data_IF_104129046218
#
_entry.id   IF_104129046218
#
_cell.length_a   1.000
_cell.length_b   1.000
_cell.length_c   1.000
_cell.angle_alpha   90.00
_cell.angle_beta   90.00
_cell.angle_gamma   90.00
#
_symmetry.space_group_name_H-M   'P 1'
#
loop_
_entity.id
_entity.type
_entity.pdbx_description
1 polymer ?
#
# COMPACT_ATOMS: atom_id res chain seq x y z
N UNK A 1 16.09 2.37 17.29
CA UNK A 1 14.66 2.62 17.29
C UNK A 1 14.31 1.60 16.35
N UNK A 2 12.96 0.71 16.97
CA UNK A 2 13.11 -0.01 16.14
C UNK A 2 11.12 -0.01 15.80
N UNK A 3 10.73 -0.45 14.73
CA UNK A 3 9.49 -0.09 14.79
C UNK A 3 8.44 -0.65 13.29
N UNK A 4 7.28 -1.52 13.73
CA UNK A 4 6.64 -2.48 12.84
C UNK A 4 5.99 -1.31 12.01
N UNK A 5 5.49 -1.86 10.60
CA UNK A 5 5.29 -0.57 9.67
C UNK A 5 4.28 -2.29 8.80
N UNK A 6 2.74 -1.37 9.37
CA UNK A 6 1.23 -2.04 8.20
C UNK A 6 1.73 -2.28 6.89
N UNK A 7 1.13 -3.29 6.48
CA UNK A 7 0.43 -3.10 4.94
C UNK A 7 -0.73 -2.63 4.64
N UNK A 8 -1.10 -2.72 3.41
CA UNK A 8 -2.45 -2.58 3.03
C UNK A 8 -3.41 -3.14 2.43
N UNK A 9 -4.33 -3.08 1.89
CA UNK A 9 -5.14 -3.60 1.13
C UNK A 9 -6.46 -2.96 0.22
N UNK A 10 -6.89 -2.22 -0.87
CA UNK A 10 -7.41 -1.38 -1.74
C UNK A 10 -8.81 -2.49 -1.67
N UNK A 11 -9.66 -2.34 -0.58
CA UNK A 11 -11.59 -2.97 -0.77
C UNK A 11 -12.03 -2.68 -2.23
N UNK A 12 -11.79 -0.93 -2.13
CA UNK A 12 -12.17 -0.74 -3.00
C UNK A 12 -11.17 0.30 -4.44
N UNK A 13 -10.71 -0.34 -5.76
CA UNK A 13 -9.55 0.53 -6.34
C UNK A 13 -10.59 0.62 -8.03
N UNK A 14 -11.13 1.68 -8.09
CA UNK A 14 -11.59 1.90 -9.48
C UNK A 14 -10.55 2.92 -10.53
N UNK A 15 -10.17 2.91 -11.41
CA UNK A 15 -9.45 3.57 -12.48
C UNK A 15 -10.17 4.97 -13.20
N UNK A 16 -10.30 5.84 -12.32
CA UNK A 16 -10.69 6.99 -13.12
C UNK A 16 -10.51 7.33 -14.60
N UNK A 17 -9.36 7.38 -14.92
CA UNK A 17 -8.84 7.80 -16.44
C UNK A 17 -7.01 7.96 -16.06
N UNK A 18 -6.63 8.83 -17.64
CA UNK A 18 -5.59 8.60 -17.26
C UNK A 18 -4.97 10.28 -17.18
N UNK A 19 -4.28 10.70 -16.55
CA UNK A 19 -4.40 12.13 -16.13
C UNK A 19 -2.86 12.60 -17.17
N UNK A 20 -2.67 14.16 -17.29
CA UNK A 20 -2.08 14.48 -18.56
C UNK A 20 -0.57 14.87 -17.81
N UNK A 21 0.06 14.03 -16.57
CA UNK A 21 1.49 13.65 -16.16
C UNK A 21 1.42 12.58 -16.59
N UNK A 22 0.82 11.72 -17.10
CA UNK A 22 0.92 10.44 -17.81
C UNK A 22 0.50 9.50 -16.76
N UNK A 23 0.06 9.57 -15.31
CA UNK A 23 -0.34 8.40 -14.23
C UNK A 23 -1.84 8.46 -14.49
N UNK A 24 -2.29 7.95 -13.68
CA UNK A 24 -3.77 7.38 -13.62
C UNK A 24 -4.58 7.52 -12.32
N UNK A 25 -5.63 8.68 -12.55
CA UNK A 25 -6.51 9.02 -11.31
C UNK A 25 -7.45 7.59 -10.81
N UNK A 26 -7.50 7.12 -9.60
CA UNK A 26 -7.79 6.51 -8.86
C UNK A 26 -8.94 6.89 -7.56
N UNK A 27 -9.92 6.25 -7.76
CA UNK A 27 -10.83 6.50 -6.36
C UNK A 27 -10.48 4.91 -5.90
N UNK A 28 -10.49 4.95 -4.64
CA UNK A 28 -9.89 4.01 -3.74
C UNK A 28 -10.43 4.37 -1.97
N UNK A 29 -10.52 3.12 -2.03
CA UNK A 29 -10.57 2.45 -0.03
C UNK A 29 -9.45 1.92 0.47
N UNK A 30 -8.18 2.29 1.02
CA UNK A 30 -7.78 2.11 1.74
C UNK A 30 -7.61 1.35 2.66
N UNK A 31 -7.13 0.13 3.39
CA UNK A 31 -7.50 -0.25 5.18
C UNK A 31 -5.90 -1.07 5.19
N UNK A 32 -5.47 -0.18 6.29
CA UNK A 32 -4.21 -0.78 7.06
C UNK A 32 -4.67 -2.34 7.49
N UNK A 33 -3.21 -2.76 7.59
CA UNK A 33 -3.21 -4.11 8.15
C UNK A 33 -2.06 -4.58 8.92
N UNK A 34 -2.22 -4.48 10.36
CA UNK A 34 -1.24 -4.65 11.22
C UNK A 34 -0.31 -5.43 11.12
N UNK A 35 -1.20 -7.50 10.18
CA UNK A 35 0.05 -8.37 9.78
C UNK A 35 -0.52 -9.21 8.50
N UNK A 36 0.30 -8.85 7.64
CA UNK A 36 1.48 -8.75 7.87
C UNK A 36 2.06 -7.58 8.02
N UNK A 37 2.91 -7.37 8.57
CA UNK A 37 3.88 -6.33 8.77
C UNK A 37 5.39 -6.16 8.68
N UNK A 38 6.47 -5.28 8.29
CA UNK A 38 7.89 -5.35 8.04
C UNK A 38 8.37 -4.40 9.92
N UNK A 39 9.49 -5.19 10.19
CA UNK A 39 10.20 -4.46 11.15
C UNK A 39 11.28 -3.35 10.40
N UNK A 40 11.63 -2.31 10.95
CA UNK A 40 12.74 -1.34 10.88
C UNK A 40 13.16 -1.13 12.34
N UNK A 41 14.65 -1.16 11.99
CA UNK A 41 15.68 -0.75 13.00
C UNK A 41 16.05 0.54 12.31
N UNK A 42 16.25 1.71 13.22
CA UNK A 42 17.01 2.94 12.82
C UNK A 42 17.95 3.38 13.99
N UNK A 43 18.93 3.61 13.31
CA UNK A 43 20.29 4.13 14.14
C UNK A 43 20.22 5.53 13.33
N UNK A 44 20.68 6.45 14.29
CA UNK A 44 21.19 7.69 13.99
C UNK A 44 22.78 8.02 14.67
N UNK A 45 23.19 8.94 14.01
CA UNK A 45 24.66 8.76 14.52
C UNK A 45 25.31 10.52 14.15
N UNK A 46 25.72 11.59 15.09
CA UNK A 46 25.85 12.81 14.70
C UNK A 46 27.52 12.72 13.93
N UNK A 47 27.72 12.01 13.54
CA UNK A 47 29.37 12.09 12.86
C UNK A 47 29.51 12.93 11.63
N UNK A 48 28.46 14.01 11.29
CA UNK A 48 28.62 15.01 10.00
C UNK A 48 28.85 14.74 9.26
N UNK A 49 28.63 13.40 8.86
CA UNK A 49 28.87 12.78 7.04
C UNK A 49 27.74 12.62 6.10
N UNK A 50 26.36 12.92 6.74
CA UNK A 50 25.21 12.63 6.84
C UNK A 50 25.03 11.42 5.18
N UNK A 51 25.24 10.04 5.67
CA UNK A 51 25.27 9.17 5.31
C UNK A 51 24.21 8.66 5.65
N UNK A 52 23.23 7.44 4.51
CA UNK A 52 22.66 7.22 4.58
C UNK A 52 22.32 5.56 4.25
N UNK A 53 22.58 4.82 5.08
CA UNK A 53 22.76 2.98 5.04
C UNK A 53 21.26 2.45 4.81
N UNK A 54 21.27 1.49 3.94
CA UNK A 54 20.30 0.59 4.06
C UNK A 54 20.14 -0.88 3.69
N UNK A 55 19.64 -1.87 4.75
CA UNK A 55 20.24 -2.89 4.46
C UNK A 55 19.27 -3.80 4.37
N UNK A 56 18.45 -4.76 3.92
CA UNK A 56 17.14 -5.28 3.67
C UNK A 56 17.60 -6.90 3.81
N UNK A 57 17.03 -7.83 4.49
CA UNK A 57 16.87 -9.47 4.64
C UNK A 57 16.70 -10.24 3.44
N UNK A 58 15.47 -8.96 2.87
CA UNK A 58 15.33 -9.82 1.25
C UNK A 58 15.80 -9.48 0.04
N UNK A 59 16.46 -10.11 -0.61
CA UNK A 59 17.74 -10.34 -1.53
C UNK A 59 17.12 -9.36 -2.96
N UNK A 60 15.02 -9.77 -3.04
CA UNK A 60 15.29 -8.93 -4.34
C UNK A 60 14.99 -7.42 -3.99
N UNK A 61 15.39 -6.68 -2.84
CA UNK A 61 14.86 -5.01 -2.78
C UNK A 61 16.38 -4.92 -2.01
N UNK A 62 16.64 -3.78 -3.07
CA UNK A 62 18.07 -2.55 -2.99
C UNK A 62 18.38 -1.80 -1.70
N UNK A 63 19.56 -1.88 -1.68
CA UNK A 63 19.83 -1.00 -0.51
C UNK A 63 20.38 0.56 -0.91
N UNK A 64 20.56 1.51 -0.40
CA UNK A 64 20.74 2.18 -0.13
C UNK A 64 19.94 3.27 -0.77
N UNK A 65 20.37 4.39 -1.65
CA UNK A 65 19.25 5.50 -2.12
C UNK A 65 18.13 4.68 -2.99
N UNK A 66 18.15 3.56 -3.45
CA UNK A 66 17.39 2.55 -4.98
C UNK A 66 16.08 2.40 -3.72
N UNK A 67 16.22 2.33 -2.79
CA UNK A 67 15.64 1.92 -1.57
C UNK A 67 14.72 3.11 -1.07
N UNK A 68 13.22 3.16 -0.63
CA UNK A 68 12.43 3.98 -1.15
C UNK A 68 12.73 4.48 0.60
N UNK A 69 13.22 3.96 1.55
CA UNK A 69 13.40 4.10 3.03
C UNK A 69 14.95 4.99 3.05
N UNK A 70 15.53 4.77 2.03
CA UNK A 70 16.84 5.91 1.83
C UNK A 70 16.40 6.89 0.83
N UNK A 71 15.81 6.56 0.01
CA UNK A 71 15.33 7.80 -0.32
C UNK A 71 14.69 9.11 0.49
N UNK A 72 13.45 8.13 0.95
CA UNK A 72 12.70 8.87 2.40
C UNK A 72 13.91 9.79 3.22
N UNK A 73 14.65 9.44 3.99
CA UNK A 73 15.86 10.02 4.91
C UNK A 73 16.63 10.73 3.96
N UNK A 74 16.97 10.71 2.65
CA UNK A 74 18.02 11.25 2.30
C UNK A 74 17.45 12.53 1.80
N UNK A 75 16.58 12.71 1.45
CA UNK A 75 15.19 13.83 1.06
C UNK A 75 14.71 14.57 2.64
N UNK A 76 14.42 13.82 3.66
CA UNK A 76 14.70 14.74 4.80
C UNK A 76 15.37 15.18 5.53
N UNK A 77 16.72 14.41 5.29
CA UNK A 77 18.09 15.19 6.14
C UNK A 77 18.72 16.35 5.17
N UNK A 78 18.44 16.24 4.19
CA UNK A 78 18.74 17.81 3.48
C UNK A 78 17.72 18.49 3.49
N UNK A 79 16.38 18.08 3.30
CA UNK A 79 15.41 19.73 3.31
C UNK A 79 15.72 20.11 4.62
N UNK A 80 16.16 19.79 5.73
CA UNK A 80 16.29 19.90 7.03
C UNK A 80 18.15 20.41 7.70
N UNK A 81 18.92 20.32 6.57
CA UNK A 81 20.63 20.57 6.18
C UNK A 81 20.97 19.64 7.49
N UNK A 82 20.34 18.65 7.75
CA UNK A 82 21.10 17.70 9.22
C UNK A 82 22.57 17.11 8.51
N UNK A 83 23.26 16.96 9.50
CA UNK A 83 24.83 16.35 8.83
C UNK A 83 24.40 15.16 9.33
N UNK A 84 24.00 14.49 10.15
CA UNK A 84 23.27 12.98 10.85
C UNK A 84 23.78 12.01 9.92
N UNK A 85 24.25 10.42 9.79
CA UNK A 85 24.05 9.42 9.57
C UNK A 85 23.04 9.19 9.96
N UNK A 86 22.39 8.00 8.99
CA UNK A 86 21.19 7.41 9.42
C UNK A 86 21.16 5.99 8.83
N UNK A 87 21.43 4.82 9.62
CA UNK A 87 21.51 3.25 9.44
C UNK A 87 19.64 3.01 9.35
N UNK A 88 19.60 1.91 8.59
CA UNK A 88 18.36 1.40 8.07
C UNK A 88 18.18 0.28 7.91
N UNK A 89 17.67 -0.69 8.61
CA UNK A 89 17.71 -2.55 8.39
C UNK A 89 16.60 -2.66 8.09
N UNK A 90 16.07 -3.13 7.15
CA UNK A 90 14.68 -3.79 6.82
C UNK A 90 14.55 -5.52 7.23
N UNK A 91 13.72 -5.74 7.67
CA UNK A 91 13.33 -7.33 8.17
C UNK A 91 11.67 -7.19 7.18
N UNK A 92 11.87 -7.71 6.07
CA UNK A 92 10.39 -8.17 5.36
C UNK A 92 9.71 -9.00 5.68
N UNK A 93 8.88 -9.14 5.73
CA UNK A 93 7.47 -10.05 5.81
C UNK A 93 6.38 -9.74 4.81
N UNK A 94 6.16 -8.12 5.01
CA UNK A 94 5.30 -8.35 3.73
C UNK A 94 5.72 -8.49 2.28
N UNK A 95 4.83 -9.06 1.71
CA UNK A 95 4.93 -9.41 0.45
C UNK A 95 5.77 -8.67 -1.14
N UNK A 96 6.94 -8.51 -1.18
CA UNK A 96 7.54 -7.99 -1.82
C UNK A 96 6.98 -8.15 -3.66
N UNK A 97 6.81 -6.76 -4.18
CA UNK A 97 5.99 -6.45 -5.31
C UNK A 97 4.53 -7.09 -4.98
N UNK A 98 4.15 -6.88 -3.87
CA UNK A 98 2.36 -7.96 -4.13
C UNK A 98 1.32 -6.91 -3.50
N UNK A 99 1.13 -5.82 -4.29
CA UNK A 99 0.54 -4.54 -3.93
C UNK A 99 -0.17 -4.18 -2.68
N UNK A 100 0.58 -4.80 -1.46
CA UNK A 100 0.21 -4.43 -0.08
C UNK A 100 0.94 -3.58 0.32
N UNK A 101 1.89 -2.75 -0.49
CA UNK A 101 2.42 -1.10 0.03
C UNK A 101 3.14 -1.44 0.61
N UNK A 102 3.96 -2.24 0.96
CA UNK A 102 5.36 -2.89 2.24
C UNK A 102 6.12 -1.53 2.20
N UNK A 103 6.98 -1.72 0.97
CA UNK A 103 7.63 -0.76 0.30
C UNK A 103 7.64 0.94 0.71
N UNK A 104 6.65 1.51 0.64
CA UNK A 104 5.80 2.55 0.69
C UNK A 104 5.34 2.83 2.45
N UNK A 105 5.17 1.60 2.75
CA UNK A 105 4.97 1.94 4.38
C UNK A 105 6.46 1.95 5.35
N UNK A 106 7.49 1.33 4.72
CA UNK A 106 8.91 1.53 5.50
C UNK A 106 9.31 2.75 4.89
N UNK A 107 8.77 3.40 4.13
CA UNK A 107 9.52 4.59 3.88
C UNK A 107 8.55 5.86 4.85
N UNK A 108 7.28 5.69 4.88
CA UNK A 108 6.52 6.48 5.77
C UNK A 108 6.87 6.28 7.01
N UNK A 109 7.22 4.76 7.70
CA UNK A 109 7.63 4.95 8.77
C UNK A 109 9.08 5.82 9.58
N UNK A 110 9.67 5.89 8.05
CA UNK A 110 10.99 6.49 8.46
C UNK A 110 11.41 7.88 8.19
N UNK A 111 10.00 8.55 7.61
CA UNK A 111 9.77 9.67 7.54
C UNK A 111 9.35 10.10 8.82
N UNK A 112 8.73 9.69 9.35
CA UNK A 112 7.97 9.70 10.54
C UNK A 112 8.78 9.51 11.97
N UNK A 113 9.49 8.42 11.67
CA UNK A 113 10.76 8.79 12.83
C UNK A 113 11.69 9.60 12.50
N UNK A 114 12.25 10.05 11.45
CA UNK A 114 12.92 11.32 11.37
C UNK A 114 12.13 12.73 11.92
N UNK A 115 11.28 12.77 11.77
CA UNK A 115 9.78 14.11 12.17
C UNK A 115 10.07 13.55 13.35
N UNK A 116 9.61 12.92 14.57
CA UNK A 116 10.08 12.49 15.63
C UNK A 116 11.19 12.72 16.23
N UNK A 117 12.46 12.37 15.35
CA UNK A 117 13.99 12.36 15.79
C UNK A 117 14.26 13.88 15.74
N UNK A 118 13.96 14.90 14.64
CA UNK A 118 14.33 16.21 14.35
C UNK A 118 13.24 17.39 14.15
N UNK A 119 11.96 17.14 14.82
CA UNK A 119 11.38 18.23 14.92
C UNK A 119 11.04 18.85 13.65
N UNK A 120 10.17 18.57 12.83
CA UNK A 120 9.78 19.14 11.38
C UNK A 120 8.14 19.18 11.15
N UNK A 121 7.90 20.34 10.43
CA UNK A 121 5.94 20.35 10.28
C UNK A 121 5.30 19.14 9.34
N UNK A 122 4.41 18.64 9.37
CA UNK A 122 3.75 17.50 9.13
C UNK A 122 3.52 17.90 7.45
N UNK A 123 2.78 19.22 7.06
CA UNK A 123 2.82 19.37 5.62
C UNK A 123 4.55 19.46 4.90
N UNK A 124 5.35 19.35 5.53
CA UNK A 124 7.03 19.29 4.98
C UNK A 124 7.00 17.60 5.10
N UNK A 125 6.79 16.85 6.03
CA UNK A 125 6.56 15.09 5.98
C UNK A 125 5.67 15.14 4.57
N UNK A 126 4.37 15.32 4.25
CA UNK A 126 3.80 15.02 3.45
C UNK A 126 4.30 14.90 1.81
N UNK A 127 4.54 16.29 2.13
CA UNK A 127 5.83 16.73 0.81
C UNK A 127 6.16 15.91 0.16
N UNK A 128 7.10 15.15 1.21
CA UNK A 128 8.54 14.30 1.24
C UNK A 128 7.56 12.62 1.01
N UNK A 129 6.91 12.50 1.64
CA UNK A 129 6.32 11.12 1.28
C UNK A 129 5.53 11.43 -0.05
N UNK A 130 5.43 12.36 -0.89
CA UNK A 130 4.97 12.10 -2.41
C UNK A 130 5.48 12.13 -3.38
N UNK A 131 6.87 13.19 -2.99
CA UNK A 131 7.60 12.39 -3.69
C UNK A 131 8.96 11.23 -3.84
N UNK A 132 8.44 10.50 -2.61
CA UNK A 132 9.04 9.08 -2.44
C UNK A 132 8.06 8.67 -3.18
N UNK A 133 6.91 8.27 -3.63
CA UNK A 133 5.72 7.23 -4.25
C UNK A 133 4.22 8.17 -3.89
N UNK A 134 3.26 7.41 -4.54
CA UNK A 134 1.91 8.21 -4.46
C UNK A 134 1.25 6.98 -3.19
N UNK A 135 1.45 5.99 -2.65
CA UNK A 135 1.28 5.24 -1.49
C UNK A 135 1.89 5.59 -0.34
N UNK A 136 3.13 6.86 -0.21
CA UNK A 136 4.03 6.82 0.84
C UNK A 136 2.91 7.87 1.70
N UNK A 137 2.41 8.65 0.91
CA UNK A 137 1.59 9.62 2.03
C UNK A 137 0.63 8.76 3.01
N UNK A 138 0.37 7.82 2.48
CA UNK A 138 -1.19 6.83 3.33
C UNK A 138 -0.81 6.19 4.49
N UNK A 139 0.50 6.10 4.11
CA UNK A 139 1.77 5.43 5.51
C UNK A 139 2.07 6.33 6.83
N UNK A 140 2.22 7.82 6.53
CA UNK A 140 2.30 8.70 7.38
C UNK A 140 1.15 8.56 8.63
N UNK A 141 -0.31 8.24 8.28
CA UNK A 141 -1.00 7.93 9.53
C UNK A 141 -2.08 7.11 8.47
N UNK A 142 -1.74 5.82 8.82
CA UNK A 142 -2.22 4.38 8.35
C UNK A 142 -3.77 4.07 8.65
N UNK A 143 -4.50 5.18 8.66
CA UNK A 143 -6.13 4.33 8.88
C UNK A 143 -6.93 4.44 7.81
N UNK A 144 -8.38 3.34 8.12
CA UNK A 144 -8.93 3.78 6.64
C UNK A 144 -9.40 4.98 5.97
N UNK A 145 -9.06 5.18 4.97
CA UNK A 145 -9.00 6.13 4.59
C UNK A 145 -9.70 6.26 2.62
N UNK A 146 -10.52 7.02 2.04
CA UNK A 146 -10.43 7.30 0.65
C UNK A 146 -9.04 7.82 0.26
N UNK A 147 -9.10 7.19 -1.01
CA UNK A 147 -7.80 8.07 -2.27
C UNK A 147 -8.58 8.73 -3.43
N UNK A 148 -7.71 9.73 -3.40
CA UNK A 148 -8.34 10.51 -5.12
C UNK A 148 -6.75 10.86 -5.47
N UNK A 149 -6.81 11.13 -6.71
CA UNK A 149 -5.60 11.62 -7.67
C UNK A 149 -5.09 10.30 -7.66
N UNK A 150 -3.91 10.41 -7.51
CA UNK A 150 -2.98 9.01 -8.07
C UNK A 150 -2.94 8.04 -6.38
N UNK A 151 -3.89 8.38 -5.65
CA UNK A 151 -4.28 8.00 -4.54
C UNK A 151 -3.51 8.83 -3.02
N UNK A 152 -3.09 10.02 -3.62
CA UNK A 152 -2.68 10.83 -2.11
C UNK A 152 -3.21 11.72 -1.77
N UNK A 153 -4.44 12.02 -2.67
CA UNK A 153 -5.38 12.67 -1.74
C UNK A 153 -6.29 12.01 -0.82
N UNK A 154 -6.13 12.14 0.75
CA UNK A 154 -6.22 11.08 1.56
C UNK A 154 -7.92 11.72 2.27
N UNK A 155 -8.58 10.72 2.60
CA UNK A 155 -9.57 11.57 3.55
C UNK A 155 -10.19 10.18 4.18
N UNK A 156 -9.39 10.42 5.72
CA UNK A 156 -9.97 9.08 6.72
C UNK A 156 -11.53 8.83 6.78
N UNK A 157 -11.58 7.73 6.77
CA UNK A 157 -13.26 7.29 6.78
C UNK A 157 -13.23 6.73 8.56
N UNK A 158 -14.35 7.15 9.40
CA UNK A 158 -14.17 6.96 10.50
C UNK A 158 -15.45 5.57 11.06
N UNK A 159 -16.05 4.84 11.35
CA UNK A 159 -17.06 4.65 11.94
C UNK A 159 -17.01 2.90 10.95
N UNK A 160 -15.97 2.17 10.43
CA UNK A 160 -16.13 1.75 9.35
C UNK A 160 -16.16 -0.06 10.72
N UNK A 161 -17.10 -0.53 10.22
CA UNK A 161 -16.72 -1.94 11.12
C UNK A 161 -15.93 -3.21 9.41
N UNK A 162 -14.51 -3.64 10.26
CA UNK A 162 -13.77 -4.32 9.17
C UNK A 162 -14.47 -5.79 9.45
N UNK A 163 -14.45 -6.85 8.17
CA UNK A 163 -14.89 -8.04 8.20
C UNK A 163 -13.62 -8.45 8.41
N UNK A 164 -13.42 -10.11 8.60
CA UNK A 164 -11.90 -10.44 8.85
C UNK A 164 -11.74 -10.99 7.46
N UNK A 165 -10.12 -10.62 7.47
CA UNK A 165 -9.57 -10.62 6.08
C UNK A 165 -8.57 -11.53 6.44
N UNK A 166 -8.35 -12.39 5.23
CA UNK A 166 -7.10 -13.11 5.24
C UNK A 166 -5.84 -13.08 3.82
N UNK A 167 -5.01 -12.93 4.13
CA UNK A 167 -4.28 -12.50 2.95
C UNK A 167 -3.33 -14.15 2.22
N UNK A 168 -3.46 -14.31 1.41
CA UNK A 168 -3.33 -14.99 0.32
C UNK A 168 -2.08 -14.62 -0.94
N UNK A 169 -0.53 -14.92 -0.08
CA UNK A 169 0.60 -14.53 -0.86
C UNK A 169 0.77 -15.38 -2.03
N UNK A 170 0.91 -14.70 -2.97
CA UNK A 170 1.47 -15.16 -4.39
C UNK A 170 2.83 -15.41 -4.81
N UNK A 171 3.98 -16.39 -4.91
CA UNK A 171 5.19 -16.52 -5.13
C UNK A 171 6.34 -15.48 -6.37
N UNK A 172 5.02 -14.63 -6.95
CA UNK A 172 5.89 -13.79 -7.77
C UNK A 172 5.16 -12.53 -8.00
N UNK A 173 5.81 -11.19 -8.45
CA UNK A 173 5.61 -9.97 -8.88
C UNK A 173 5.43 -9.57 -9.27
N UNK A 174 3.82 -8.56 -9.56
CA UNK A 174 3.25 -8.35 -10.60
C UNK A 174 4.10 -6.42 -10.69
N UNK A 175 3.89 -5.87 -11.60
CA UNK A 175 4.77 -4.98 -11.78
C UNK A 175 3.11 -3.88 -12.11
N UNK A 176 3.66 -2.44 -10.89
CA UNK A 176 2.06 -1.17 -11.20
C UNK A 176 2.00 -0.96 -12.75
N UNK A 177 3.20 -0.54 -12.93
CA UNK A 177 3.32 -0.22 -14.16
C UNK A 177 2.52 -1.10 -15.09
N UNK A 178 2.90 -2.11 -15.24
CA UNK A 178 2.14 -2.84 -16.36
C UNK A 178 0.93 -2.91 -15.93
N UNK A 179 -0.06 -3.24 -15.00
CA UNK A 179 -0.69 -3.31 -14.42
C UNK A 179 -2.02 -2.16 -14.97
N UNK A 180 -1.01 -0.79 -14.90
CA UNK A 180 -2.19 -0.06 -15.17
C UNK A 180 -1.79 0.43 -16.47
N UNK A 181 -0.82 -0.33 -17.32
CA UNK A 181 -0.62 -0.59 -18.60
C UNK A 181 -1.96 -1.17 -19.28
N UNK A 182 -2.61 -1.92 -19.01
CA UNK A 182 -3.05 -3.20 -19.27
C UNK A 182 -4.65 -3.29 -18.67
N UNK A 183 -4.90 -2.49 -18.46
CA UNK A 183 -6.35 -2.07 -17.82
C UNK A 183 -7.47 -2.86 -19.04
N UNK A 184 -8.19 -3.57 -18.21
CA UNK A 184 -9.29 -3.94 -19.30
C UNK A 184 -10.80 -3.14 -19.45
N UNK A 185 -11.15 -2.99 -20.73
CA UNK A 185 -12.17 -2.03 -21.16
C UNK A 185 -13.41 -2.01 -20.65
N UNK A 186 -13.48 -3.62 -20.01
CA UNK A 186 -15.08 -3.52 -19.08
C UNK A 186 -14.94 -2.89 -17.66
N UNK A 187 -13.72 -2.33 -17.40
CA UNK A 187 -13.79 -2.19 -15.72
C UNK A 187 -14.34 -0.77 -16.19
N UNK A 188 -14.44 0.10 -16.94
CA UNK A 188 -15.22 1.38 -17.09
C UNK A 188 -16.38 1.62 -16.86
N UNK A 189 -17.66 0.18 -16.96
CA UNK A 189 -19.00 -0.19 -17.37
C UNK A 189 -19.22 -0.77 -15.56
N UNK A 190 -18.15 -0.92 -14.99
CA UNK A 190 -18.94 -1.55 -13.66
C UNK A 190 -19.21 -0.41 -13.16
N UNK A 191 -20.40 -0.85 -12.37
CA UNK A 191 -21.73 0.22 -11.66
C UNK A 191 -21.43 -0.04 -10.31
N UNK A 192 -20.43 -0.44 -9.35
CA UNK A 192 -19.68 -0.56 -8.06
C UNK A 192 -19.45 0.47 -7.54
N UNK A 193 -19.93 1.24 -6.76
CA UNK A 193 -20.13 2.56 -5.89
C UNK A 193 -18.62 2.27 -4.77
N UNK A 194 -17.97 3.05 -4.78
CA UNK A 194 -17.14 3.65 -3.30
C UNK A 194 -18.59 3.69 -2.26
N UNK A 195 -19.12 4.95 -2.27
CA UNK A 195 -19.91 5.58 -1.15
C UNK A 195 -20.82 4.14 -0.55
N UNK A 196 -21.50 3.55 -1.57
CA UNK A 196 -22.02 1.99 -1.04
C UNK A 196 -21.09 0.77 -0.74
N UNK A 197 -20.08 1.23 -0.71
CA UNK A 197 -18.82 0.22 -0.01
C UNK A 197 -18.86 0.70 1.24
N UNK A 198 -18.67 1.92 1.28
CA UNK A 198 -18.70 2.90 3.11
C UNK A 198 -19.53 2.45 3.88
N UNK A 199 -21.06 2.93 3.21
CA UNK A 199 -22.30 2.20 3.90
C UNK A 199 -22.44 0.85 4.17
N UNK A 200 -22.57 0.52 3.94
CA UNK A 200 -22.00 -1.45 4.02
C UNK A 200 -21.40 -1.54 5.11
N UNK A 201 -20.03 -1.34 4.68
CA UNK A 201 -18.97 -1.36 6.16
C UNK A 201 -19.50 -0.79 7.40
N UNK A 202 -20.27 0.76 7.33
CA UNK A 202 -20.38 1.34 8.29
C UNK A 202 -21.46 0.57 9.54
N UNK A 203 -22.32 -0.11 8.48
CA UNK A 203 -23.55 -1.29 8.94
C UNK A 203 -22.94 -2.19 9.54
N UNK A 204 -22.02 -2.48 9.14
CA UNK A 204 -21.95 -4.12 8.88
C UNK A 204 -22.53 -5.01 8.40
N UNK A 205 -22.64 -4.85 7.33
CA UNK A 205 -23.76 -5.31 6.06
C UNK A 205 -22.18 -6.36 5.24
N UNK A 206 -21.06 -6.99 5.86
CA UNK A 206 -20.34 -7.69 4.65
C UNK A 206 -20.56 -8.36 4.03
N UNK A 207 -21.51 -8.77 3.64
CA UNK A 207 -22.29 -9.42 2.27
C UNK A 207 -22.48 -8.52 1.48
N UNK A 208 -23.11 -7.04 1.62
CA UNK A 208 -23.12 -6.03 0.69
C UNK A 208 -21.40 -5.47 0.23
N UNK A 209 -21.00 -5.79 1.70
CA UNK A 209 -19.73 -5.08 0.96
C UNK A 209 -18.20 -6.18 0.24
N UNK A 210 -18.64 -7.26 0.17
CA UNK A 210 -17.97 -8.04 -0.61
C UNK A 210 -18.39 -8.47 -1.97
N UNK A 211 -19.84 -7.73 -2.00
CA UNK A 211 -20.23 -8.12 -3.71
C UNK A 211 -20.01 -6.53 -4.10
N UNK A 212 -19.43 -5.60 -3.66
CA UNK A 212 -19.06 -4.06 -3.97
C UNK A 212 -17.01 -4.37 -4.14
N UNK A 213 -16.48 -5.43 -3.49
CA UNK A 213 -15.40 -5.64 -4.05
C UNK A 213 -14.81 -5.25 -5.62
N UNK A 214 -14.12 -3.96 -5.21
CA UNK A 214 -13.79 -3.67 -6.87
C UNK A 214 -12.07 -3.73 -7.30
N UNK A 215 -11.54 -3.96 -7.94
CA UNK A 215 -10.32 -3.48 -8.46
C UNK A 215 -9.86 -3.76 -9.77
N UNK A 216 -10.25 -2.65 -10.14
CA UNK A 216 -9.63 -2.69 -11.71
C UNK A 216 -8.57 -2.73 -12.72
N UNK A 217 -7.96 -3.23 -11.99
CA UNK A 217 -6.46 -3.80 -12.28
C UNK A 217 -6.35 -5.44 -12.28
N UNK A 218 -7.45 -6.00 -11.43
CA UNK A 218 -7.78 -7.38 -11.35
C UNK A 218 -8.26 -8.33 -12.62
N UNK A 219 -9.11 -7.43 -13.42
CA UNK A 219 -9.45 -8.40 -15.26
C UNK A 219 -7.95 -8.82 -15.89
N UNK A 220 -6.80 -7.51 -15.66
CA UNK A 220 -6.02 -7.83 -16.57
C UNK A 220 -4.83 -8.79 -15.80
N UNK A 221 -5.07 -8.72 -14.54
CA UNK A 221 -3.55 -9.26 -14.13
C UNK A 221 -4.93 -10.89 -13.70
N UNK A 222 -5.88 -11.30 -13.88
CA UNK A 222 -6.28 -12.56 -14.08
C UNK A 222 -6.15 -14.03 -15.35
N UNK A 223 -6.44 -12.63 -16.70
CA UNK A 223 -5.83 -13.24 -17.80
C UNK A 223 -4.60 -13.64 -17.65
N UNK A 224 -3.46 -12.08 -17.63
CA UNK A 224 -2.49 -13.14 -17.52
C UNK A 224 -1.47 -13.75 -16.59
N UNK A 225 -1.94 -14.02 -15.49
CA UNK A 225 -1.72 -15.05 -14.74
C UNK A 225 -2.94 -15.63 -14.34
N UNK A 226 -3.02 -17.10 -14.73
CA UNK A 226 -4.21 -18.18 -14.82
C UNK A 226 -4.40 -18.37 -13.15
N UNK A 227 -3.10 -18.47 -12.77
CA UNK A 227 -2.72 -19.03 -10.97
C UNK A 227 -3.37 -18.16 -10.33
N UNK A 228 -3.85 -17.05 -10.30
CA UNK A 228 -4.51 -16.04 -9.12
C UNK A 228 -5.78 -16.36 -9.35
N UNK A 229 -6.23 -16.32 -10.74
CA UNK A 229 -7.89 -16.96 -10.88
C UNK A 229 -8.25 -18.53 -10.13
N UNK A 230 -7.43 -19.30 -10.99
CA UNK A 230 -7.60 -20.62 -9.60
C UNK A 230 -7.43 -20.34 -8.74
N UNK A 231 -6.21 -19.69 -8.11
CA UNK A 231 -6.43 -19.34 -6.45
C UNK A 231 -7.33 -19.10 -5.82
N UNK A 232 -8.30 -18.45 -6.26
CA UNK A 232 -8.89 -17.32 -5.83
C UNK A 232 -10.71 -18.25 -6.09
N UNK A 233 -10.77 -19.21 -7.07
CA UNK A 233 -11.40 -20.23 -7.30
C UNK A 233 -10.98 -21.41 -6.38
N UNK A 234 -10.23 -21.96 -6.04
CA UNK A 234 -10.47 -22.90 -5.29
C UNK A 234 -10.37 -22.28 -3.95
N UNK A 235 -9.51 -20.91 -3.46
CA UNK A 235 -10.17 -21.01 -1.80
C UNK A 235 -12.03 -20.36 -1.79
N UNK A 236 -12.04 -20.02 -2.94
CA UNK A 236 -13.61 -19.69 -2.53
C UNK A 236 -14.68 -20.87 -2.55
N UNK A 237 -14.47 -22.31 -3.26
CA UNK A 237 -14.99 -23.24 -2.98
C UNK A 237 -14.80 -24.19 -1.51
N UNK A 238 -13.45 -24.10 -1.28
CA UNK A 238 -13.29 -24.81 0.74
C UNK A 238 -13.73 -24.18 1.62
N UNK A 239 -13.87 -22.23 1.03
CA UNK A 239 -14.06 -21.77 2.50
C UNK A 239 -15.47 -20.62 1.97
N UNK A 240 -16.65 -21.42 1.85
CA UNK A 240 -17.29 -20.80 1.84
C UNK A 240 -18.39 -19.94 2.40
N UNK A 241 -18.84 -18.77 2.03
CA UNK A 241 -18.65 -17.32 3.16
C UNK A 241 -17.65 -16.31 2.99
N UNK A 242 -16.75 -16.79 2.23
CA UNK A 242 -15.55 -15.75 1.48
C UNK A 242 -15.77 -14.98 0.46
N UNK A 243 -15.05 -13.91 0.19
CA UNK A 243 -14.92 -13.32 -0.85
C UNK A 243 -14.01 -12.93 -1.06
N UNK A 244 -12.56 -13.06 -2.68
CA UNK A 244 -11.65 -13.20 -2.91
C UNK A 244 -11.18 -11.96 -3.87
N UNK A 245 -9.97 -11.11 -3.53
CA UNK A 245 -9.99 -10.12 -4.27
C UNK A 245 -8.39 -9.86 -4.46
N UNK A 246 -8.20 -8.83 -5.69
CA UNK A 246 -6.44 -8.51 -5.65
C UNK A 246 -6.12 -7.68 -5.20
N UNK A 247 -5.17 -7.73 -4.37
CA UNK A 247 -4.65 -6.30 -3.91
C UNK A 247 -3.92 -5.32 -4.36
N UNK A 248 -4.15 -4.24 -4.75
CA UNK A 248 -3.35 -3.44 -5.67
C UNK A 248 -2.81 -3.99 -6.72
N UNK A 249 -2.13 -3.61 -7.06
CA UNK A 249 -1.12 -4.20 -8.71
C UNK A 249 -1.53 -5.75 -8.62
N UNK A 250 -1.60 -6.18 -7.37
CA UNK A 250 -1.16 -7.91 -7.61
C UNK A 250 0.15 -8.32 -7.08
N UNK A 251 0.57 -9.56 -6.90
CA UNK A 251 0.21 -10.58 -7.32
C UNK A 251 -0.88 -11.26 -5.66
N UNK A 252 -0.42 -10.52 -4.41
CA UNK A 252 -1.22 -10.91 -3.41
C UNK A 252 -3.00 -10.65 -3.48
N UNK A 253 -3.24 -11.97 -3.22
CA UNK A 253 -4.89 -11.56 -3.37
C UNK A 253 -5.22 -11.67 -1.42
N UNK A 254 -6.37 -11.35 -1.00
CA UNK A 254 -7.14 -11.07 -0.11
C UNK A 254 -8.76 -11.55 -0.03
N UNK A 255 -8.90 -12.26 1.21
CA UNK A 255 -10.07 -12.59 1.67
C UNK A 255 -11.19 -11.91 2.05
N UNK A 256 -12.44 -11.69 2.00
CA UNK A 256 -12.92 -11.08 2.99
C UNK A 256 -13.90 -12.06 2.88
N UNK A 257 -14.38 -11.91 4.28
CA UNK A 257 -15.61 -12.84 5.30
C UNK A 257 -16.96 -12.30 4.93
N UNK A 258 -17.78 -13.11 4.70
CA UNK A 258 -19.12 -12.03 4.01
C UNK A 258 -20.58 -12.10 5.09
N UNK A 259 -19.99 -12.62 6.22
CA UNK A 259 -20.79 -12.60 7.55
C UNK A 259 -20.53 -12.63 9.02
#
# INVERSE_FOLDING_TARGET
>A
MIIRTPSKINLFLKVAGKMPDGFHAIETLFVPLQDPSDELELLFSADGKQNVRVECTHPGVPGGEKNLCGKAATLVLKALNITDSVSIVIRKNIPVAGGMGGGSSDAGAVITALQKQYGFLEDKGAAIALECGSDVPFFLNPVPSTGFGRGEILTPVEGLQLPEIRIIPMDFPISAKWAYQNLAPETKEDPRCLNEMIAALRTGDFKTAAALLRNDLAPAAFRKFPLLELTRQKFESENPGWKVQLSGSGATLFAVRTF
#
